data_IF_787351154601
#
_entry.id   IF_787351154601
#
_cell.length_a   1.000
_cell.length_b   1.000
_cell.length_c   1.000
_cell.angle_alpha   90.00
_cell.angle_beta   90.00
_cell.angle_gamma   90.00
#
_symmetry.space_group_name_H-M   'P 1'
#
loop_
_entity.id
_entity.type
_entity.pdbx_description
1 polymer ?
#
# COMPACT_ATOMS: atom_id res chain seq x y z
N UNK A 1 4.70 20.06 -0.21
CA UNK A 1 3.85 21.22 -0.32
C UNK A 1 2.60 20.94 -0.31
N UNK A 2 2.06 21.58 0.53
CA UNK A 2 0.50 22.03 0.51
C UNK A 2 -0.57 22.92 -0.42
N UNK A 3 -1.83 22.78 -0.39
CA UNK A 3 -2.41 23.44 -0.75
C UNK A 3 -3.69 22.91 0.19
N UNK A 4 -4.57 24.43 -0.39
CA UNK A 4 -5.64 24.50 0.36
C UNK A 4 -6.71 24.99 -0.33
N UNK A 5 -7.89 24.48 -0.55
CA UNK A 5 -8.99 24.84 -1.47
C UNK A 5 -10.06 24.86 -0.64
N UNK A 6 -11.47 25.98 -1.02
CA UNK A 6 -11.97 26.38 -0.31
C UNK A 6 -12.95 25.84 -1.68
N UNK A 7 -14.04 24.90 -1.35
CA UNK A 7 -14.93 24.44 -2.36
C UNK A 7 -16.54 24.52 -2.67
N UNK A 8 -16.87 24.73 -0.97
CA UNK A 8 -18.20 25.47 -0.93
C UNK A 8 -18.09 26.13 0.56
N UNK A 9 -19.10 26.63 1.22
CA UNK A 9 -19.62 27.37 2.19
C UNK A 9 -19.25 25.98 3.22
N UNK A 10 -18.27 26.28 4.55
CA UNK A 10 -17.62 25.53 5.65
C UNK A 10 -17.09 24.14 4.92
N UNK A 11 -16.78 24.07 3.61
CA UNK A 11 -15.83 22.80 3.48
C UNK A 11 -14.58 23.50 2.84
N UNK A 12 -13.60 22.38 3.52
CA UNK A 12 -12.22 23.01 2.67
C UNK A 12 -11.48 21.26 2.30
N UNK A 13 -10.80 21.66 0.97
CA UNK A 13 -9.53 20.42 0.70
C UNK A 13 -8.29 20.62 0.80
N UNK A 14 -7.75 20.23 1.60
CA UNK A 14 -6.19 19.35 1.73
C UNK A 14 -5.36 19.04 0.71
N UNK A 15 -4.76 18.94 0.29
CA UNK A 15 -3.92 18.26 -0.82
C UNK A 15 -2.29 18.49 -0.17
N UNK A 16 -1.94 17.63 0.28
CA UNK A 16 -0.41 17.44 0.60
C UNK A 16 0.77 16.66 -0.23
N UNK A 17 1.43 17.06 -0.83
CA UNK A 17 2.62 16.17 -1.36
C UNK A 17 3.83 15.83 -0.69
N UNK A 18 3.92 14.91 0.01
CA UNK A 18 4.69 14.54 1.04
C UNK A 18 5.89 13.53 0.05
N UNK A 19 7.63 13.80 -0.04
CA UNK A 19 8.17 12.96 -0.28
C UNK A 19 8.53 11.59 0.62
N UNK A 20 8.44 10.20 0.37
CA UNK A 20 8.36 9.24 0.72
C UNK A 20 9.69 8.72 0.65
N UNK A 21 10.99 8.70 1.87
CA UNK A 21 12.04 7.60 2.05
C UNK A 21 11.92 6.42 2.01
N UNK A 22 12.03 5.19 1.65
CA UNK A 22 12.44 4.06 1.60
C UNK A 22 13.52 3.77 2.85
N UNK A 23 12.47 3.05 4.19
CA UNK A 23 13.73 2.64 5.08
C UNK A 23 14.44 1.21 5.32
N UNK A 24 13.18 0.43 4.55
CA UNK A 24 14.03 -0.94 4.49
C UNK A 24 12.47 -1.91 3.75
N UNK A 25 12.35 -2.86 3.40
CA UNK A 25 11.83 -3.17 2.12
C UNK A 25 11.94 -5.09 2.28
N UNK A 26 11.21 -5.86 1.43
CA UNK A 26 11.17 -6.93 1.21
C UNK A 26 10.22 -7.76 0.50
N UNK A 27 10.80 -8.25 -0.63
CA UNK A 27 10.36 -9.04 -1.97
C UNK A 27 9.07 -10.62 -1.68
N UNK A 28 8.35 -10.47 -2.18
CA UNK A 28 7.62 -11.78 -1.71
C UNK A 28 7.30 -12.04 -0.39
N UNK A 29 7.06 -10.96 0.14
CA UNK A 29 6.63 -11.34 2.02
C UNK A 29 5.64 -11.90 2.08
N UNK A 30 4.40 -11.67 0.93
CA UNK A 30 3.37 -12.66 1.45
C UNK A 30 2.22 -12.74 0.25
N UNK A 31 1.72 -13.54 0.28
CA UNK A 31 0.26 -13.85 -0.90
C UNK A 31 -1.22 -13.42 -0.16
N UNK A 32 -2.07 -12.36 -0.91
CA UNK A 32 -3.28 -12.39 -0.63
C UNK A 32 -4.08 -13.70 -1.08
N UNK A 33 -3.87 -14.35 0.47
CA UNK A 33 -4.91 -15.48 0.93
C UNK A 33 -6.44 -14.98 1.66
N UNK A 34 -7.32 -15.94 1.88
CA UNK A 34 -8.65 -16.05 2.54
C UNK A 34 -7.68 -15.91 3.48
N UNK A 35 -7.01 -16.61 4.50
CA UNK A 35 -6.34 -16.31 5.83
C UNK A 35 -5.72 -15.48 6.18
N UNK A 36 -5.00 -14.24 5.27
CA UNK A 36 -4.59 -13.43 5.32
C UNK A 36 -5.68 -12.12 5.59
N UNK A 37 -6.34 -11.72 4.49
CA UNK A 37 -7.88 -11.00 4.67
C UNK A 37 -8.76 -11.54 5.89
N UNK A 38 -8.80 -12.69 6.20
CA UNK A 38 -9.52 -12.99 7.31
C UNK A 38 -8.88 -12.50 8.81
N UNK A 39 -7.10 -12.88 8.86
CA UNK A 39 -6.42 -11.90 9.74
C UNK A 39 -6.43 -10.66 9.92
N UNK A 40 -6.58 -9.48 8.87
CA UNK A 40 -6.84 -8.59 8.38
C UNK A 40 -8.01 -7.92 8.92
N UNK A 41 -9.68 -8.57 9.03
CA UNK A 41 -10.48 -8.26 8.94
C UNK A 41 -11.01 -7.08 9.98
N UNK A 42 -10.16 -6.82 11.27
CA UNK A 42 -10.47 -6.25 12.68
C UNK A 42 -9.14 -4.75 11.94
N UNK A 43 -8.27 -4.86 11.46
CA UNK A 43 -7.65 -3.87 11.32
C UNK A 43 -8.06 -2.51 10.28
N UNK A 44 -7.41 -1.74 10.88
CA UNK A 44 -7.99 -0.23 10.13
C UNK A 44 -7.68 -0.75 8.64
N UNK A 45 -6.25 -0.73 8.50
CA UNK A 45 -5.28 -1.32 7.49
C UNK A 45 -5.56 -2.71 6.79
N UNK A 46 -6.73 -2.65 5.94
CA UNK A 46 -6.75 -4.07 5.57
C UNK A 46 -5.37 -4.80 4.22
N UNK A 47 -4.53 -3.94 3.77
CA UNK A 47 -3.20 -4.23 2.58
C UNK A 47 -3.92 -4.72 1.59
N UNK A 48 -5.06 -4.96 0.77
CA UNK A 48 -5.88 -5.53 -0.03
C UNK A 48 -5.41 -4.93 -0.95
N UNK A 49 -4.98 -3.67 -1.20
CA UNK A 49 -4.46 -2.79 -2.90
C UNK A 49 -3.01 -1.89 -2.69
N UNK A 50 -2.38 -2.12 -3.27
CA UNK A 50 -1.41 -1.72 -3.86
C UNK A 50 -1.46 -0.52 -3.28
N UNK A 51 -0.01 -0.50 -2.89
CA UNK A 51 0.06 1.47 -1.97
C UNK A 51 0.32 2.73 -3.25
N UNK A 52 0.69 2.25 -4.17
CA UNK A 52 1.47 3.16 -5.35
C UNK A 52 0.31 3.15 -6.16
N UNK A 53 -0.03 1.89 -7.02
CA UNK A 53 -1.17 1.92 -7.85
C UNK A 53 -2.54 1.65 -7.59
N UNK A 54 -2.97 1.70 -6.22
CA UNK A 54 -3.97 1.09 -5.94
C UNK A 54 -5.29 0.01 -6.52
N UNK A 55 -4.14 -0.81 -6.77
CA UNK A 55 -4.33 -2.13 -7.54
C UNK A 55 -5.04 -3.21 -6.45
N UNK A 56 -6.08 -3.97 -6.80
CA UNK A 56 -6.50 -4.49 -5.83
C UNK A 56 -5.88 -5.66 -5.58
N UNK A 57 -5.56 -6.67 -4.78
CA UNK A 57 -4.75 -7.61 -4.31
C UNK A 57 -5.68 -8.97 -5.32
N UNK A 58 -5.27 -9.67 -6.19
CA UNK A 58 -6.61 -10.96 -6.44
C UNK A 58 -6.09 -12.45 -5.37
N UNK A 59 -6.86 -12.20 -4.69
CA UNK A 59 -7.13 -13.38 -3.51
C UNK A 59 -7.46 -15.04 -4.23
N UNK A 60 -6.16 -15.48 -3.73
CA UNK A 60 -5.98 -17.36 -3.96
C UNK A 60 -6.42 -17.91 -2.69
N UNK A 61 -6.56 -18.99 -3.05
CA UNK A 61 -6.77 -20.18 -2.20
C UNK A 61 -5.21 -20.68 -1.82
N UNK A 62 -4.66 -21.59 -0.83
CA UNK A 62 -3.98 -22.56 -1.15
C UNK A 62 -2.56 -21.95 -1.23
N UNK A 63 -2.66 -20.83 -0.98
CA UNK A 63 -0.84 -20.42 -1.36
C UNK A 63 -1.00 -19.37 -2.72
N UNK A 64 -2.32 -19.12 -3.40
CA UNK A 64 -2.11 -18.78 -5.13
C UNK A 64 -2.71 -17.48 -5.43
N UNK A 65 -2.49 -16.72 -3.71
CA UNK A 65 -2.92 -15.36 -4.12
C UNK A 65 -1.70 -14.84 -4.81
N UNK A 66 -2.22 -13.89 -4.87
CA UNK A 66 -1.39 -12.34 -5.63
C UNK A 66 0.23 -12.43 -4.80
N UNK A 67 1.29 -11.89 -5.28
CA UNK A 67 2.41 -11.66 -4.59
C UNK A 67 2.24 -10.34 -3.63
N UNK A 68 2.92 -10.53 -2.90
CA UNK A 68 2.85 -9.12 -2.32
C UNK A 68 3.63 -8.74 -1.51
N UNK A 69 4.82 -7.77 -2.16
CA UNK A 69 5.80 -7.38 -1.74
C UNK A 69 5.85 -6.37 -0.57
N UNK A 70 6.59 -6.11 0.69
CA UNK A 70 6.39 -4.71 1.72
C UNK A 70 7.24 -4.05 1.63
N UNK A 71 7.11 -2.69 1.50
CA UNK A 71 8.42 -1.46 1.77
C UNK A 71 7.46 -0.37 3.02
N UNK A 72 8.32 -0.58 3.83
CA UNK A 72 8.47 0.35 5.12
C UNK A 72 8.83 2.00 4.96
N UNK A 73 8.47 2.83 4.65
CA UNK A 73 8.27 4.18 4.43
C UNK A 73 8.67 4.89 6.02
N UNK A 74 10.06 5.67 5.86
CA UNK A 74 10.10 6.45 6.83
C UNK A 74 9.03 7.56 7.46
N UNK A 75 8.32 7.33 8.88
CA UNK A 75 7.36 7.68 9.19
C UNK A 75 5.87 7.68 9.00
N UNK A 76 5.51 6.78 7.96
CA UNK A 76 4.29 6.16 7.52
C UNK A 76 4.16 5.16 7.70
N UNK A 77 5.64 3.78 7.91
CA UNK A 77 5.36 2.74 8.31
C UNK A 77 5.84 1.65 7.34
N UNK A 78 4.91 0.41 6.82
CA UNK A 78 4.88 -0.74 6.33
C UNK A 78 3.42 -0.42 5.34
N UNK A 79 3.68 -0.37 4.12
CA UNK A 79 2.59 -0.70 2.92
C UNK A 79 3.26 -1.76 2.08
N UNK A 80 2.39 -2.23 1.73
CA UNK A 80 2.17 -3.72 0.76
C UNK A 80 2.04 -2.97 -1.41
N UNK A 81 3.21 -3.51 -1.83
CA UNK A 81 3.54 -3.17 -3.42
C UNK A 81 2.78 -4.54 -4.13
N UNK A 82 2.30 -4.35 -5.28
CA UNK A 82 2.65 -5.48 -5.80
C UNK A 82 4.13 -5.90 -6.71
N UNK A 83 4.16 -6.78 -7.56
CA UNK A 83 5.69 -6.98 -7.65
C UNK A 83 5.89 -5.29 -8.97
N UNK A 84 5.32 -5.07 -10.21
CA UNK A 84 5.54 -4.10 -11.05
C UNK A 84 5.94 -2.40 -10.24
N UNK A 85 5.14 -2.45 -9.09
CA UNK A 85 5.80 -0.92 -8.29
C UNK A 85 6.60 -1.15 -7.34
N UNK A 86 6.82 -2.57 -6.81
CA UNK A 86 7.59 -2.79 -5.94
C UNK A 86 9.01 -2.76 -6.81
N UNK A 87 9.18 -3.33 -7.81
CA UNK A 87 10.51 -3.53 -8.90
C UNK A 87 11.22 -1.42 -8.95
N UNK A 88 9.73 -0.91 -9.56
CA UNK A 88 9.75 0.29 -10.20
C UNK A 88 10.34 1.18 -8.70
N UNK A 89 9.93 0.96 -7.57
CA UNK A 89 10.31 1.67 -6.33
C UNK A 89 11.69 1.10 -6.11
N UNK A 90 12.19 -0.02 -5.96
CA UNK A 90 13.02 -0.54 -5.12
C UNK A 90 14.47 -0.76 -5.92
N UNK A 91 13.86 -1.03 -7.26
CA UNK A 91 15.07 -1.44 -8.30
C UNK A 91 15.62 -3.05 -7.56
N UNK A 92 15.03 -3.74 -6.64
CA UNK A 92 15.34 -4.97 -6.54
C UNK A 92 14.29 -5.66 -7.12
N UNK A 93 14.40 -6.53 -8.01
CA UNK A 93 13.49 -8.01 -8.43
C UNK A 93 14.54 -8.66 -9.45
#
# INVERSE_FOLDING_TARGET
MRSVEITEPGKVVITTTKALGVDWHKAEFARMTNEFKRGRSRFKEKFNRCFTCDWPFQVGDGGNGEVMNIVCFKGEGNKLLCTDCYEKLTGDL
#
